data_IF_272245571875
#
_entry.id   IF_272245571875
#
_cell.length_a   1.000
_cell.length_b   1.000
_cell.length_c   1.000
_cell.angle_alpha   90.00
_cell.angle_beta   90.00
_cell.angle_gamma   90.00
#
_symmetry.space_group_name_H-M   'P 1'
#
loop_
_entity.id
_entity.type
_entity.pdbx_description
1 polymer ?
#
# COMPACT_ATOMS: atom_id res chain seq x y z
N UNK A 1 9.54 50.25 -3.73
CA UNK A 1 10.78 49.42 -3.91
C UNK A 1 10.44 48.48 -4.40
N UNK A 2 11.74 47.15 -4.73
CA UNK A 2 10.95 46.15 -5.15
C UNK A 2 10.36 45.23 -4.49
N UNK A 3 10.63 45.55 -3.35
CA UNK A 3 9.75 43.81 -2.22
C UNK A 3 8.28 45.00 -1.92
N UNK A 4 8.26 45.99 -1.79
CA UNK A 4 6.66 46.67 -1.64
C UNK A 4 6.02 46.30 -2.86
N UNK A 5 6.81 46.12 -4.09
CA UNK A 5 5.63 45.63 -5.54
C UNK A 5 6.00 44.13 -5.20
N UNK A 6 6.18 43.60 -5.02
CA UNK A 6 6.04 42.33 -4.85
C UNK A 6 5.07 41.57 -3.16
N UNK A 7 4.92 42.58 -2.48
CA UNK A 7 4.40 42.66 -1.18
C UNK A 7 2.81 42.51 -1.87
N UNK A 8 2.70 44.09 -2.79
CA UNK A 8 1.61 44.24 -3.00
C UNK A 8 0.67 43.34 -4.09
N UNK A 9 1.36 42.46 -5.00
CA UNK A 9 1.21 42.11 -5.42
C UNK A 9 0.84 41.09 -5.28
N UNK A 10 1.59 39.75 -4.16
CA UNK A 10 0.79 39.12 -3.35
C UNK A 10 -0.31 39.42 -2.73
N UNK A 11 -0.41 40.85 -1.90
CA UNK A 11 -1.99 41.22 -1.13
C UNK A 11 -3.04 40.91 -2.23
N UNK A 12 -3.11 41.98 -3.72
CA UNK A 12 -3.65 41.34 -4.58
C UNK A 12 -4.20 40.26 -4.39
N UNK A 13 -3.17 39.39 -5.46
CA UNK A 13 -3.65 37.88 -5.06
C UNK A 13 -4.63 37.06 -4.58
N UNK A 14 -4.27 37.06 -3.34
CA UNK A 14 -4.91 36.55 -2.14
C UNK A 14 -6.02 37.34 -1.45
N UNK A 15 -6.17 38.15 -2.26
CA UNK A 15 -7.76 39.37 -1.91
C UNK A 15 -7.82 39.45 -0.57
N UNK A 16 -7.21 38.63 0.51
CA UNK A 16 -7.87 39.33 2.16
C UNK A 16 -5.72 39.40 2.32
N UNK A 17 -5.73 40.54 3.02
CA UNK A 17 -4.35 40.92 3.36
C UNK A 17 -4.28 40.17 4.88
N UNK A 18 -4.45 39.36 5.43
CA UNK A 18 -4.78 38.63 6.26
C UNK A 18 -4.19 36.86 6.12
N UNK A 19 -3.94 36.77 5.11
CA UNK A 19 -3.32 35.64 3.87
C UNK A 19 -1.94 35.67 4.26
N UNK A 20 -0.79 37.25 4.12
CA UNK A 20 0.49 37.40 3.73
C UNK A 20 0.92 37.64 4.70
N UNK A 21 1.38 37.04 5.12
CA UNK A 21 2.60 37.10 6.31
C UNK A 21 3.93 38.28 6.02
N UNK A 22 4.30 38.06 7.19
CA UNK A 22 6.10 38.23 7.01
C UNK A 22 6.69 38.16 5.74
N UNK A 23 8.12 39.10 5.92
CA UNK A 23 8.50 39.10 4.70
C UNK A 23 10.15 37.66 5.09
N UNK A 24 10.03 36.68 4.26
CA UNK A 24 11.09 35.71 5.19
C UNK A 24 12.15 35.89 3.97
N UNK A 25 12.33 36.09 2.46
CA UNK A 25 13.52 35.79 2.32
C UNK A 25 13.72 36.72 0.74
N UNK A 26 14.62 36.70 0.25
CA UNK A 26 14.86 37.34 -1.29
C UNK A 26 16.00 36.15 -1.90
N UNK A 27 15.30 35.79 -3.14
CA UNK A 27 16.77 35.10 -3.80
C UNK A 27 16.35 35.77 -5.15
N UNK A 28 17.82 35.99 -5.58
CA UNK A 28 18.66 36.68 -6.93
C UNK A 28 18.71 35.12 -7.86
N UNK A 29 18.57 35.24 -9.35
CA UNK A 29 19.49 35.05 -10.40
C UNK A 29 20.60 35.00 -9.88
N UNK A 30 21.20 34.99 -10.88
CA UNK A 30 22.90 35.14 -10.89
C UNK A 30 23.53 36.54 -11.69
N UNK A 31 22.60 37.02 -12.49
CA UNK A 31 22.82 38.35 -13.46
C UNK A 31 21.93 39.47 -11.60
N UNK A 32 21.34 39.21 -11.01
CA UNK A 32 20.62 39.87 -10.36
C UNK A 32 19.60 41.09 -10.83
N UNK A 33 19.17 40.48 -12.36
CA UNK A 33 17.94 40.90 -12.81
C UNK A 33 16.93 40.35 -12.15
N UNK A 34 16.55 39.18 -11.94
CA UNK A 34 14.96 38.85 -11.10
C UNK A 34 15.43 38.64 -9.83
N UNK A 35 14.31 38.36 -9.05
CA UNK A 35 14.69 38.08 -7.77
C UNK A 35 12.87 37.76 -7.52
N UNK A 36 13.02 36.75 -6.56
CA UNK A 36 11.93 36.06 -5.99
C UNK A 36 12.03 36.35 -4.25
N UNK A 37 10.86 37.41 -4.04
CA UNK A 37 10.39 37.69 -2.45
C UNK A 37 9.50 36.72 -2.19
N UNK A 38 9.63 36.15 -0.90
CA UNK A 38 9.19 35.12 -0.20
C UNK A 38 8.44 35.63 0.76
N UNK A 39 7.05 35.00 1.33
CA UNK A 39 6.44 36.02 2.35
C UNK A 39 5.42 34.64 2.75
N UNK A 40 5.50 34.40 4.35
CA UNK A 40 4.83 33.51 4.93
C UNK A 40 2.67 33.22 4.06
N UNK A 41 2.94 32.63 3.89
CA UNK A 41 1.17 32.36 3.72
C UNK A 41 0.54 31.60 4.82
N UNK A 42 -0.89 32.57 4.95
CA UNK A 42 -1.42 31.95 6.37
C UNK A 42 -2.61 31.29 5.49
N UNK A 43 -2.72 30.79 4.30
CA UNK A 43 -3.93 30.23 3.72
C UNK A 43 -4.15 28.60 4.91
N UNK A 44 -5.81 28.82 4.92
CA UNK A 44 -5.85 27.18 5.47
C UNK A 44 -5.73 25.76 5.49
N UNK A 45 -4.79 25.50 3.93
CA UNK A 45 -4.73 24.55 3.73
C UNK A 45 -3.31 23.99 3.41
N UNK A 46 -2.58 25.72 3.45
CA UNK A 46 -0.92 25.47 3.05
C UNK A 46 -0.14 26.16 4.30
N UNK A 47 0.24 25.54 5.29
CA UNK A 47 0.80 25.21 6.58
C UNK A 47 2.39 25.10 6.36
N UNK A 48 2.96 26.32 6.20
CA UNK A 48 4.57 26.31 6.05
C UNK A 48 4.83 26.72 4.44
N UNK A 49 3.65 26.60 3.97
CA UNK A 49 3.95 27.62 2.61
C UNK A 49 4.20 29.18 2.40
N UNK A 50 5.07 29.46 1.51
CA UNK A 50 4.87 30.48 1.25
C UNK A 50 4.44 31.52 0.04
N UNK A 51 3.99 32.44 0.17
CA UNK A 51 3.59 33.51 -1.19
C UNK A 51 5.41 33.99 -2.19
N UNK A 52 5.94 33.43 -3.05
CA UNK A 52 6.70 33.79 -3.81
C UNK A 52 6.24 34.35 -4.91
N UNK A 53 7.06 35.90 -4.87
CA UNK A 53 6.75 36.93 -5.84
C UNK A 53 7.70 36.99 -6.97
N UNK A 54 8.04 36.86 -8.16
CA UNK A 54 9.19 36.60 -9.04
C UNK A 54 8.92 38.24 -9.85
N UNK A 55 10.05 39.01 -9.52
CA UNK A 55 10.14 40.26 -10.14
C UNK A 55 11.02 40.65 -10.75
N UNK A 56 11.37 40.95 -11.73
CA UNK A 56 12.22 41.29 -12.84
C UNK A 56 12.34 42.34 -13.62
N UNK A 57 14.22 43.27 -13.46
CA UNK A 57 14.06 44.43 -13.59
C UNK A 57 15.11 43.78 -15.63
N UNK A 58 14.64 44.75 -16.45
CA UNK A 58 15.07 44.36 -17.95
C UNK A 58 16.91 45.15 -17.53
N UNK A 59 16.97 46.72 -17.12
CA UNK A 59 18.17 47.06 -16.98
C UNK A 59 18.11 48.43 -15.77
N UNK A 60 18.92 49.09 -15.84
CA UNK A 60 19.17 49.83 -14.35
C UNK A 60 18.12 51.23 -14.33
N UNK A 61 18.04 51.27 -15.22
CA UNK A 61 17.28 52.41 -15.57
C UNK A 61 15.31 51.83 -15.97
N UNK A 62 15.11 50.87 -16.52
CA UNK A 62 13.99 50.12 -16.64
C UNK A 62 13.20 50.21 -14.49
N UNK A 63 12.00 50.40 -14.70
CA UNK A 63 10.92 50.05 -13.63
C UNK A 63 11.00 48.35 -13.53
N UNK A 64 10.62 48.06 -11.92
CA UNK A 64 10.28 46.47 -11.70
C UNK A 64 9.24 46.03 -12.37
N UNK A 65 9.04 45.23 -12.86
CA UNK A 65 7.95 44.13 -13.18
C UNK A 65 7.64 43.25 -12.09
N UNK A 66 6.48 42.50 -12.01
CA UNK A 66 5.95 41.29 -11.58
C UNK A 66 6.11 40.09 -12.59
N UNK A 67 6.33 39.14 -12.29
CA UNK A 67 6.90 37.92 -13.67
C UNK A 67 5.50 36.82 -13.16
N UNK A 68 5.58 36.84 -11.38
CA UNK A 68 4.37 35.58 -11.27
C UNK A 68 3.97 36.04 -9.94
N UNK A 69 3.35 35.87 -9.28
CA UNK A 69 2.71 35.78 -8.17
C UNK A 69 1.77 33.80 -7.60
N UNK A 70 2.92 33.41 -7.00
CA UNK A 70 2.52 31.79 -7.09
C UNK A 70 2.67 31.08 -5.55
N UNK A 71 2.41 30.13 -4.90
CA UNK A 71 2.71 29.59 -3.49
C UNK A 71 3.06 28.58 -3.82
N UNK A 72 4.28 28.40 -2.53
CA UNK A 72 5.16 27.32 -2.89
C UNK A 72 5.74 26.50 -1.75
N UNK A 73 6.22 25.00 -1.42
CA UNK A 73 6.31 24.70 -0.08
C UNK A 73 7.53 25.05 0.13
N UNK A 74 7.62 25.94 2.01
CA UNK A 74 8.02 25.64 2.57
C UNK A 74 9.28 24.87 2.79
N UNK A 75 10.11 24.70 3.92
CA UNK A 75 10.86 23.73 4.56
C UNK A 75 10.08 23.05 5.47
N UNK A 76 8.77 23.26 6.08
CA UNK A 76 8.20 22.79 7.05
C UNK A 76 6.68 22.85 6.33
N UNK A 77 6.57 22.87 5.21
CA UNK A 77 5.73 22.30 4.04
C UNK A 77 4.66 21.10 4.52
N UNK A 78 3.42 20.65 4.89
CA UNK A 78 2.97 19.81 4.43
C UNK A 78 2.97 19.34 2.84
N UNK A 79 3.66 18.40 2.50
CA UNK A 79 3.29 17.97 1.34
C UNK A 79 2.30 16.94 1.30
N UNK A 80 1.94 16.19 0.06
CA UNK A 80 1.11 15.34 -0.72
C UNK A 80 2.40 14.02 -0.25
N UNK A 81 1.92 12.85 -0.57
CA UNK A 81 2.77 11.71 -0.26
C UNK A 81 3.04 11.42 -1.63
N UNK A 82 4.23 10.73 -1.96
CA UNK A 82 5.09 9.98 -3.50
C UNK A 82 3.31 9.85 -4.36
N UNK A 83 3.05 9.33 -5.34
CA UNK A 83 2.35 9.59 -6.32
C UNK A 83 2.52 7.87 -6.28
N UNK A 84 1.86 6.66 -6.00
CA UNK A 84 1.82 5.09 -6.33
C UNK A 84 1.29 5.15 -7.53
N UNK A 85 1.81 4.26 -8.28
CA UNK A 85 0.90 3.97 -9.77
C UNK A 85 -0.65 3.21 -9.11
N UNK A 86 -1.35 3.14 -9.94
CA UNK A 86 -2.31 2.47 -9.47
C UNK A 86 -2.42 1.28 -9.33
N UNK A 87 -1.64 -0.19 -9.94
CA UNK A 87 -1.13 -1.16 -9.92
C UNK A 87 -0.30 -1.77 -8.58
N UNK A 88 -0.12 -0.58 -7.73
CA UNK A 88 1.22 -0.88 -6.63
C UNK A 88 -0.09 -0.72 -5.27
N UNK A 89 -1.34 0.02 -6.04
CA UNK A 89 -2.43 0.62 -4.71
C UNK A 89 -3.34 -0.41 -4.05
N UNK A 90 -3.38 -1.52 -5.22
CA UNK A 90 -4.38 -2.48 -4.85
C UNK A 90 -4.06 -3.53 -3.35
N UNK A 91 -4.84 -3.09 -2.38
CA UNK A 91 -5.11 -4.24 -1.41
C UNK A 91 -6.50 -5.23 -1.25
N UNK A 92 -5.40 -6.00 -0.43
CA UNK A 92 -6.79 -7.45 0.02
C UNK A 92 -8.53 -6.59 0.42
N UNK A 93 -9.20 -6.83 -0.65
CA UNK A 93 -10.61 -6.61 -0.26
C UNK A 93 -10.65 -5.65 -1.22
N UNK A 94 -9.80 -5.33 -2.45
CA UNK A 94 -10.40 -4.05 -3.69
C UNK A 94 -10.78 -4.61 -4.62
N UNK A 95 -11.03 -5.81 -5.11
CA UNK A 95 -10.89 -6.72 -6.50
C UNK A 95 -12.51 -7.17 -5.75
N UNK A 96 -13.46 -6.85 -6.30
CA UNK A 96 -15.19 -6.94 -5.95
C UNK A 96 -15.51 -7.68 -7.24
N UNK A 97 -16.99 -7.77 -7.41
CA UNK A 97 -17.50 -8.91 -8.69
C UNK A 97 -17.15 -7.97 -9.58
N UNK A 98 -16.90 -8.90 -10.69
CA UNK A 98 -16.84 -8.51 -11.80
C UNK A 98 -15.55 -7.59 -12.34
N UNK A 99 -14.35 -7.68 -11.57
CA UNK A 99 -13.15 -7.38 -11.55
C UNK A 99 -12.00 -8.50 -12.24
N UNK A 100 -11.74 -7.76 -13.12
CA UNK A 100 -10.56 -8.69 -13.92
C UNK A 100 -9.28 -8.14 -13.49
N UNK A 101 -8.17 -8.62 -12.74
CA UNK A 101 -7.01 -8.41 -12.25
C UNK A 101 -6.15 -9.55 -12.61
N UNK A 102 -5.28 -8.77 -14.24
CA UNK A 102 -4.88 -9.64 -14.88
C UNK A 102 -3.14 -9.92 -13.71
N UNK A 103 -2.82 -11.28 -13.71
CA UNK A 103 -1.47 -11.40 -12.72
C UNK A 103 -0.33 -10.64 -13.85
N UNK A 104 0.84 -10.65 -13.13
CA UNK A 104 1.99 -10.07 -14.05
C UNK A 104 2.41 -11.50 -15.00
N UNK A 105 3.13 -11.33 -16.19
CA UNK A 105 3.93 -12.16 -16.96
C UNK A 105 5.06 -13.05 -15.90
N UNK A 106 5.70 -11.97 -15.51
CA UNK A 106 6.63 -12.05 -14.22
C UNK A 106 6.44 -12.19 -13.04
N UNK A 107 5.42 -12.68 -12.48
CA UNK A 107 4.58 -13.24 -11.40
C UNK A 107 5.61 -13.89 -10.67
N UNK A 108 6.67 -13.48 -9.73
CA UNK A 108 7.34 -14.54 -8.85
C UNK A 108 6.74 -15.91 -8.11
N UNK A 109 5.36 -15.28 -7.82
CA UNK A 109 4.44 -16.10 -6.77
C UNK A 109 3.84 -17.36 -8.14
N UNK A 110 3.88 -17.44 -9.02
CA UNK A 110 3.85 -18.25 -10.28
C UNK A 110 4.69 -18.91 -11.30
N UNK A 111 4.58 -20.48 -11.31
CA UNK A 111 5.45 -21.27 -12.41
C UNK A 111 4.90 -22.07 -13.36
N UNK A 112 5.75 -22.08 -14.75
CA UNK A 112 4.32 -22.74 -15.54
C UNK A 112 4.04 -24.10 -15.04
N UNK A 113 3.41 -24.90 -15.34
CA UNK A 113 2.53 -25.97 -14.34
C UNK A 113 3.27 -27.32 -14.77
N UNK A 114 3.80 -27.61 -15.64
CA UNK A 114 4.45 -28.71 -15.68
C UNK A 114 6.40 -28.45 -14.84
N UNK A 115 6.53 -27.18 -14.22
CA UNK A 115 7.45 -27.19 -13.48
C UNK A 115 6.69 -27.36 -11.99
N UNK A 116 5.59 -27.55 -11.13
CA UNK A 116 5.45 -28.01 -10.46
C UNK A 116 5.61 -29.35 -9.77
N UNK A 117 6.49 -30.57 -10.76
CA UNK A 117 6.52 -31.62 -10.75
C UNK A 117 7.63 -32.09 -9.69
N UNK A 118 7.42 -32.98 -8.31
CA UNK A 118 8.66 -33.68 -7.99
C UNK A 118 9.17 -34.76 -9.55
N UNK A 119 10.49 -34.76 -9.24
CA UNK A 119 11.15 -35.78 -10.72
C UNK A 119 11.16 -37.13 -10.19
N UNK A 120 9.75 -37.28 -10.20
CA UNK A 120 9.25 -38.59 -9.76
C UNK A 120 8.68 -39.52 -11.05
N UNK A 121 9.24 -40.63 -11.32
CA UNK A 121 9.00 -41.49 -13.04
C UNK A 121 7.56 -42.17 -12.48
N UNK A 122 7.41 -42.38 -11.14
CA UNK A 122 6.38 -43.38 -10.95
C UNK A 122 4.29 -42.59 -10.70
N UNK A 123 4.53 -41.42 -10.97
CA UNK A 123 3.22 -40.38 -10.58
C UNK A 123 2.15 -40.61 -11.51
N UNK A 124 1.61 -40.95 -11.12
CA UNK A 124 -0.65 -41.26 -11.55
C UNK A 124 -0.91 -40.42 -12.23
N UNK A 125 -1.88 -41.02 -13.23
CA UNK A 125 -2.86 -39.89 -14.37
C UNK A 125 -3.60 -39.42 -13.73
N UNK A 126 -3.73 -39.37 -12.19
CA UNK A 126 -4.95 -38.50 -11.90
C UNK A 126 -4.29 -38.33 -11.02
N UNK A 127 -3.43 -37.89 -10.11
CA UNK A 127 -2.16 -37.18 -9.82
C UNK A 127 -1.41 -35.94 -10.45
N UNK A 128 -1.64 -36.24 -11.77
CA UNK A 128 -1.01 -35.16 -13.03
C UNK A 128 -2.22 -34.18 -12.55
N UNK A 129 -3.50 -34.12 -12.59
CA UNK A 129 -4.24 -33.13 -12.30
C UNK A 129 -4.38 -31.90 -10.76
N UNK A 130 -4.20 -32.84 -10.16
CA UNK A 130 -3.71 -32.63 -8.73
C UNK A 130 -2.79 -31.68 -8.40
N UNK A 131 -1.76 -32.41 -9.45
CA UNK A 131 -0.28 -31.38 -9.77
C UNK A 131 -0.10 -30.19 -10.39
N UNK A 132 -1.21 -30.04 -11.17
CA UNK A 132 -1.22 -28.73 -12.00
C UNK A 132 -1.05 -29.34 -13.36
N UNK A 133 -0.94 -30.00 -13.61
CA UNK A 133 -0.68 -30.66 -15.00
C UNK A 133 -2.52 -30.42 -15.91
N UNK A 134 -2.40 -29.26 -17.04
CA UNK A 134 -3.60 -28.94 -17.09
C UNK A 134 -3.88 -27.32 -17.03
N UNK A 135 -3.06 -26.81 -16.18
CA UNK A 135 -3.06 -25.52 -15.88
C UNK A 135 -1.88 -24.57 -16.73
N UNK A 136 -1.94 -23.78 -16.92
CA UNK A 136 -1.01 -22.72 -18.00
C UNK A 136 0.22 -22.33 -16.49
N UNK A 137 -0.44 -21.92 -15.35
CA UNK A 137 0.56 -21.66 -14.27
C UNK A 137 -0.24 -21.86 -13.09
N UNK A 138 1.10 -22.47 -12.06
CA UNK A 138 0.83 -22.59 -10.94
C UNK A 138 1.35 -22.05 -9.65
N UNK A 139 1.34 -22.30 -8.15
CA UNK A 139 1.91 -21.89 -7.30
C UNK A 139 3.51 -22.11 -7.20
N UNK A 140 4.24 -21.16 -7.48
CA UNK A 140 5.76 -21.41 -6.94
C UNK A 140 5.89 -21.57 -5.71
N UNK A 141 7.08 -21.92 -5.67
CA UNK A 141 7.61 -22.14 -4.01
C UNK A 141 7.61 -21.44 -3.05
N UNK A 142 7.88 -19.88 -3.90
CA UNK A 142 7.83 -18.80 -3.12
C UNK A 142 6.15 -18.30 -2.84
N UNK A 143 5.56 -18.40 -3.51
CA UNK A 143 4.29 -17.92 -3.62
C UNK A 143 3.32 -19.26 -2.48
N UNK A 144 3.90 -20.45 -2.52
CA UNK A 144 3.58 -21.00 -1.47
C UNK A 144 3.65 -20.59 0.31
N UNK A 145 5.34 -19.92 0.09
CA UNK A 145 6.11 -19.78 1.47
C UNK A 145 5.62 -18.24 1.55
N UNK A 146 5.19 -17.08 0.72
CA UNK A 146 4.39 -16.03 1.48
C UNK A 146 2.73 -16.38 1.71
N UNK A 147 2.49 -17.24 0.69
CA UNK A 147 1.02 -17.54 1.71
C UNK A 147 0.87 -18.26 3.02
N UNK A 148 2.08 -19.54 3.25
CA UNK A 148 1.72 -20.05 4.50
C UNK A 148 2.33 -18.77 5.24
N UNK A 149 3.45 -17.80 5.16
CA UNK A 149 3.68 -16.95 6.45
C UNK A 149 2.39 -16.15 6.45
N UNK A 150 1.77 -15.57 5.54
CA UNK A 150 0.49 -15.01 6.17
C UNK A 150 -0.16 -15.70 6.62
N UNK A 151 -1.25 -16.47 6.35
CA UNK A 151 -1.84 -17.82 7.26
C UNK A 151 -1.72 -17.78 8.12
N UNK A 152 -0.39 -18.47 8.46
CA UNK A 152 0.17 -18.72 9.86
C UNK A 152 0.23 -17.58 10.81
N UNK A 153 1.36 -16.28 10.53
CA UNK A 153 1.06 -15.15 11.38
C UNK A 153 -0.58 -14.41 11.20
N UNK A 154 -1.36 -14.50 10.41
CA UNK A 154 -2.86 -13.97 10.32
C UNK A 154 -3.39 -14.50 11.54
N UNK A 155 -4.76 -14.11 11.60
CA UNK A 155 -5.99 -14.39 12.55
C UNK A 155 -6.13 -15.52 12.81
N UNK A 156 -5.64 -16.24 11.82
CA UNK A 156 -6.33 -18.06 11.78
C UNK A 156 -5.06 -18.93 12.12
N UNK A 157 -3.97 -18.55 12.66
CA UNK A 157 -2.71 -18.80 13.12
C UNK A 157 -2.70 -19.57 14.42
N UNK A 158 -2.04 -19.98 15.18
CA UNK A 158 -1.76 -20.40 16.54
C UNK A 158 -1.55 -19.54 17.78
N UNK A 159 -1.16 -18.20 17.09
CA UNK A 159 -1.04 -17.12 18.05
C UNK A 159 -2.30 -16.13 18.25
N UNK A 160 -3.50 -16.53 17.54
CA UNK A 160 -4.52 -15.26 17.62
C UNK A 160 -5.22 -16.19 18.83
N UNK A 161 -5.89 -14.37 19.18
CA UNK A 161 -6.94 -14.71 20.95
C UNK A 161 -7.26 -15.82 21.03
N UNK A 162 -8.26 -15.97 19.68
CA UNK A 162 -9.51 -16.95 19.83
C UNK A 162 -8.51 -18.65 19.68
N UNK A 163 -7.52 -18.85 19.31
CA UNK A 163 -6.56 -20.09 19.43
C UNK A 163 -5.95 -20.11 21.20
N UNK A 164 -5.16 -19.09 21.14
CA UNK A 164 -4.94 -19.12 22.82
C UNK A 164 -5.66 -19.26 23.88
N UNK A 165 -7.21 -18.46 23.39
CA UNK A 165 -8.20 -19.25 24.27
C UNK A 165 -9.03 -20.33 24.20
N UNK A 166 -8.55 -21.07 22.88
CA UNK A 166 -8.98 -22.65 22.48
C UNK A 166 -8.55 -24.10 23.66
N UNK A 167 -9.37 -24.58 23.33
CA UNK A 167 -9.21 -26.19 24.56
C UNK A 167 -7.66 -26.69 24.01
N UNK A 168 -8.15 -26.84 22.79
CA UNK A 168 -7.50 -27.96 21.49
C UNK A 168 -7.19 -27.46 20.25
N UNK A 169 -6.22 -28.06 19.43
CA UNK A 169 -5.88 -27.26 18.68
C UNK A 169 -6.90 -27.78 17.27
N UNK A 170 -6.65 -27.50 15.74
CA UNK A 170 -7.15 -28.03 14.55
C UNK A 170 -6.87 -29.26 14.57
N UNK A 171 -5.63 -29.73 14.60
CA UNK A 171 -5.28 -31.13 14.39
C UNK A 171 -5.65 -32.18 15.25
N UNK A 172 -6.48 -32.17 16.31
CA UNK A 172 -7.01 -32.54 16.63
C UNK A 172 -8.76 -32.93 16.18
N UNK A 173 -9.37 -31.77 15.49
CA UNK A 173 -10.35 -31.81 16.00
C UNK A 173 -11.00 -32.58 14.57
N UNK A 174 -12.04 -33.13 14.89
CA UNK A 174 -13.10 -34.24 13.44
C UNK A 174 -13.76 -33.42 12.56
N UNK A 175 -13.39 -31.82 12.93
CA UNK A 175 -13.88 -31.07 11.60
C UNK A 175 -12.97 -30.65 10.73
N UNK A 176 -11.78 -30.96 11.28
CA UNK A 176 -10.79 -30.57 10.38
C UNK A 176 -10.42 -31.23 9.01
N UNK A 177 -10.68 -30.17 7.67
CA UNK A 177 -10.02 -31.06 6.36
C UNK A 177 -8.82 -30.88 5.93
N UNK A 178 -7.75 -31.36 5.83
CA UNK A 178 -6.23 -30.68 5.48
C UNK A 178 -6.54 -30.52 4.07
N UNK A 179 -5.94 -29.49 3.35
CA UNK A 179 -5.62 -28.92 1.80
C UNK A 179 -4.60 -30.06 1.84
N UNK A 180 -4.64 -30.49 0.37
CA UNK A 180 -3.70 -31.18 -0.35
C UNK A 180 -2.51 -30.14 -0.55
N UNK A 181 -1.80 -31.34 -1.21
CA UNK A 181 -0.08 -31.52 -1.37
C UNK A 181 0.69 -30.84 -0.51
N UNK A 182 1.68 -29.51 -0.39
CA UNK A 182 2.88 -29.33 0.23
C UNK A 182 2.63 -29.11 1.85
N UNK A 183 1.53 -28.29 1.83
CA UNK A 183 0.98 -27.36 2.51
C UNK A 183 0.17 -28.49 3.36
N UNK A 184 -0.71 -29.67 3.29
CA UNK A 184 -1.49 -30.54 3.96
C UNK A 184 -0.72 -30.72 5.74
N UNK A 185 0.60 -30.63 5.89
CA UNK A 185 1.17 -30.40 6.82
C UNK A 185 0.93 -29.47 8.05
N UNK A 186 0.90 -28.22 7.51
CA UNK A 186 0.31 -27.05 8.38
C UNK A 186 -0.99 -26.73 7.87
N UNK A 187 -1.59 -26.67 6.93
CA UNK A 187 -2.73 -26.47 7.21
C UNK A 187 -4.01 -27.13 6.37
N UNK A 188 -5.16 -26.74 7.23
CA UNK A 188 -6.67 -26.96 6.46
C UNK A 188 -7.74 -26.15 6.59
N UNK A 189 -8.70 -26.56 6.24
CA UNK A 189 -10.08 -25.72 6.34
C UNK A 189 -11.16 -26.35 7.71
N UNK A 190 -11.46 -25.42 8.15
CA UNK A 190 -12.67 -26.22 8.97
C UNK A 190 -13.99 -25.87 8.41
N UNK A 191 -14.63 -27.45 9.01
CA UNK A 191 -16.25 -27.86 8.00
C UNK A 191 -17.38 -27.39 9.33
N UNK A 192 -17.02 -27.09 10.24
CA UNK A 192 -18.08 -26.95 11.51
C UNK A 192 -18.86 -25.87 11.44
N UNK A 193 -19.98 -25.80 11.04
CA UNK A 193 -21.07 -24.82 10.73
C UNK A 193 -21.44 -23.82 11.58
N UNK A 194 -21.08 -23.97 13.13
CA UNK A 194 -21.29 -23.11 13.94
C UNK A 194 -19.64 -23.01 14.73
N UNK A 195 -18.24 -22.98 13.46
CA UNK A 195 -17.13 -22.40 13.84
C UNK A 195 -17.40 -20.98 13.40
N UNK A 196 -16.81 -19.88 14.17
CA UNK A 196 -16.16 -18.69 13.55
C UNK A 196 -15.35 -19.31 12.00
N UNK A 197 -14.67 -20.14 12.16
CA UNK A 197 -13.56 -20.41 10.99
C UNK A 197 -14.45 -21.21 9.98
N UNK A 198 -15.79 -21.49 10.13
CA UNK A 198 -16.55 -22.08 8.91
C UNK A 198 -16.10 -21.75 7.40
N UNK A 199 -15.56 -22.96 6.60
CA UNK A 199 -15.38 -22.31 5.30
C UNK A 199 -13.83 -21.71 5.45
N UNK A 200 -13.15 -21.72 6.05
CA UNK A 200 -11.58 -20.64 6.31
C UNK A 200 -10.20 -21.47 5.94
N UNK A 201 -9.11 -21.29 5.71
CA UNK A 201 -8.35 -21.63 5.90
C UNK A 201 -7.47 -21.50 7.38
N UNK A 202 -7.00 -22.58 8.24
CA UNK A 202 -6.40 -22.49 9.64
C UNK A 202 -5.40 -23.19 9.62
N UNK A 203 -4.05 -22.77 10.41
CA UNK A 203 -3.47 -23.75 10.78
C UNK A 203 -3.53 -24.65 11.81
N UNK A 204 -2.93 -25.91 11.06
CA UNK A 204 -2.96 -27.00 12.16
C UNK A 204 -3.21 -27.03 13.68
N UNK A 205 -2.08 -26.14 14.07
CA UNK A 205 -2.51 -25.39 15.55
C UNK A 205 -3.34 -24.15 16.48
N UNK A 206 -4.30 -23.50 15.23
CA UNK A 206 -5.29 -22.90 15.65
C UNK A 206 -6.29 -23.86 16.37
N UNK A 207 -7.18 -22.68 16.98
CA UNK A 207 -7.89 -23.60 17.47
C UNK A 207 -9.49 -22.07 17.70
N UNK A 208 -10.65 -22.80 17.64
CA UNK A 208 -11.79 -21.95 17.42
C UNK A 208 -12.72 -22.13 18.80
N UNK A 209 -12.86 -22.58 19.53
CA UNK A 209 -13.45 -22.92 20.72
C UNK A 209 -14.68 -24.48 20.34
N UNK A 210 -15.24 -24.19 19.25
CA UNK A 210 -16.15 -25.64 18.61
C UNK A 210 -15.80 -26.74 18.03
N UNK A 211 -14.44 -27.03 18.84
CA UNK A 211 -13.85 -28.03 18.88
C UNK A 211 -14.89 -29.71 19.25
N UNK A 212 -14.42 -30.07 17.75
CA UNK A 212 -15.12 -31.88 17.63
C UNK A 212 -15.50 -32.15 19.47
N UNK A 213 -14.70 -32.40 20.12
CA UNK A 213 -14.14 -32.55 21.50
C UNK A 213 -13.82 -31.59 22.72
N UNK A 214 -14.58 -30.31 22.51
CA UNK A 214 -14.25 -29.28 23.29
C UNK A 214 -14.27 -29.43 25.12
N UNK A 215 -14.49 -30.52 25.14
CA UNK A 215 -15.15 -30.81 26.75
C UNK A 215 -14.55 -32.08 27.29
N UNK A 216 -13.54 -33.23 25.92
CA UNK A 216 -13.03 -34.45 26.93
C UNK A 216 -11.62 -34.52 26.66
#
# INVERSE_FOLDING_TARGET
DAQDLARDAALADAGDAKLVGEFVSVEFDDEGRIASYLFEAHLPAYKGWRWAVTVAKVDSDSDATVCDVVVLPGPDSLLAPDWIPYVDRLAPGDVGVGDIVPSSIDDARLVPGFAALPADEDLDATQIWELGLGRPRVMSIEGRDQASKRWYTGDRGPESDIAKASPKPCASCGFFLGISGSLRGAFGVCANAISPEDGRVVSVDHGCGAHSEATF
#
